data_IF_189425876029
#
_entry.id   IF_189425876029
#
_cell.length_a   1.000
_cell.length_b   1.000
_cell.length_c   1.000
_cell.angle_alpha   90.00
_cell.angle_beta   90.00
_cell.angle_gamma   90.00
#
_symmetry.space_group_name_H-M   'P 1'
#
loop_
_entity.id
_entity.type
_entity.pdbx_description
1 polymer ?
#
# COMPACT_ATOMS: atom_id res chain seq x y z
N UNK A 1 39.77 11.47 5.69
CA UNK A 1 40.15 10.49 6.36
C UNK A 1 39.34 10.77 8.15
N UNK A 2 40.07 11.83 8.65
CA UNK A 2 40.32 12.12 10.24
C UNK A 2 38.62 11.90 10.70
N UNK A 3 37.48 12.39 10.09
CA UNK A 3 35.89 12.37 10.34
C UNK A 3 35.48 10.76 10.29
N UNK A 4 36.02 9.96 9.37
CA UNK A 4 36.07 8.39 9.06
C UNK A 4 36.03 7.68 9.78
N UNK A 5 37.56 7.80 10.73
CA UNK A 5 37.97 6.89 11.58
C UNK A 5 37.51 6.83 12.67
N UNK A 6 37.18 8.59 13.06
CA UNK A 6 36.48 8.89 14.56
C UNK A 6 34.92 8.34 14.38
N UNK A 7 34.41 7.94 13.20
CA UNK A 7 32.88 7.71 13.16
C UNK A 7 32.90 6.32 13.36
N UNK A 8 34.37 5.58 12.29
CA UNK A 8 34.30 4.31 12.72
C UNK A 8 34.48 3.38 14.08
N UNK A 9 35.24 4.43 14.76
CA UNK A 9 35.94 3.97 16.10
C UNK A 9 34.07 4.07 16.90
N UNK A 10 33.41 4.80 16.01
CA UNK A 10 32.29 5.15 17.66
C UNK A 10 30.91 3.88 17.06
N UNK A 11 31.57 3.19 16.36
CA UNK A 11 30.46 2.05 16.08
C UNK A 11 30.40 0.99 16.63
N UNK A 12 29.54 0.24 17.50
CA UNK A 12 29.39 -0.81 18.15
C UNK A 12 30.17 -2.06 17.34
N UNK A 13 31.29 -2.36 18.67
CA UNK A 13 31.90 -3.72 18.60
C UNK A 13 31.17 -5.09 18.33
N UNK A 14 30.88 -5.25 17.05
CA UNK A 14 30.09 -6.67 16.43
C UNK A 14 29.48 -5.96 14.91
N UNK A 15 29.64 -4.94 14.36
CA UNK A 15 29.52 -4.53 13.04
C UNK A 15 30.94 -5.10 12.06
N UNK A 16 30.25 -6.33 11.83
CA UNK A 16 31.17 -6.63 10.68
C UNK A 16 32.03 -5.57 9.58
N UNK A 17 33.15 -5.19 10.15
CA UNK A 17 34.14 -4.20 8.57
C UNK A 17 34.36 -4.65 7.42
N UNK A 18 34.00 -4.26 6.82
CA UNK A 18 33.61 -4.49 5.03
C UNK A 18 35.21 -3.89 4.84
N UNK A 19 35.89 -4.61 3.39
CA UNK A 19 37.34 -3.98 3.80
C UNK A 19 37.25 -2.57 3.29
N UNK A 20 38.24 -1.37 3.48
CA UNK A 20 38.03 0.19 3.43
C UNK A 20 37.49 0.62 2.32
N UNK A 21 38.06 -0.33 1.05
CA UNK A 21 37.44 -0.09 -0.07
C UNK A 21 35.78 0.12 0.03
N UNK A 22 35.39 -0.56 0.32
CA UNK A 22 33.76 -1.32 -0.26
C UNK A 22 33.12 -0.84 1.28
N UNK A 23 33.56 -0.56 2.16
CA UNK A 23 33.13 0.71 3.35
C UNK A 23 33.03 2.23 2.39
N UNK A 24 34.49 2.52 1.81
CA UNK A 24 34.09 4.09 1.00
C UNK A 24 32.96 4.02 0.25
N UNK A 25 32.91 2.73 -0.96
CA UNK A 25 31.68 2.82 -1.56
C UNK A 25 30.16 2.64 -1.25
N UNK A 26 29.91 2.38 0.04
CA UNK A 26 28.83 2.44 0.56
C UNK A 26 28.36 3.93 1.42
N UNK A 27 29.85 4.63 1.57
CA UNK A 27 29.32 5.86 1.58
C UNK A 27 29.13 6.93 0.66
N UNK A 28 30.19 6.48 -0.50
CA UNK A 28 30.00 7.45 -1.72
C UNK A 28 27.99 6.96 -2.66
N UNK A 29 27.56 5.88 -1.97
CA UNK A 29 26.54 5.54 -2.62
C UNK A 29 25.21 6.26 -1.31
N UNK A 30 25.31 6.40 -0.41
CA UNK A 30 24.70 7.69 0.22
C UNK A 30 24.71 8.50 -0.09
N UNK A 31 25.89 8.98 0.04
CA UNK A 31 26.38 10.53 -0.20
C UNK A 31 25.67 11.02 -1.51
N UNK A 32 26.10 10.61 -2.54
CA UNK A 32 26.07 10.86 -4.01
C UNK A 32 24.97 10.53 -4.93
N UNK A 33 24.88 8.80 -4.35
CA UNK A 33 23.70 8.44 -5.49
C UNK A 33 22.32 8.74 -4.54
N UNK A 34 22.49 8.38 -3.25
CA UNK A 34 21.11 8.48 -2.25
C UNK A 34 20.90 9.92 -2.30
N UNK A 35 21.55 10.64 -2.40
CA UNK A 35 21.63 12.70 -1.81
C UNK A 35 21.67 12.20 0.04
N UNK A 36 22.30 11.63 0.44
CA UNK A 36 21.75 11.74 2.01
C UNK A 36 23.04 12.80 2.26
N UNK A 37 22.54 14.28 2.62
CA UNK A 37 23.68 15.09 3.21
C UNK A 37 24.82 14.34 4.54
N UNK A 38 23.74 14.17 5.72
CA UNK A 38 24.07 13.58 6.62
C UNK A 38 24.62 12.22 7.19
N UNK A 39 25.20 11.33 6.40
CA UNK A 39 26.01 9.91 6.45
C UNK A 39 26.10 9.23 7.86
N UNK A 40 26.77 10.47 8.35
CA UNK A 40 27.53 10.20 9.73
C UNK A 40 26.11 10.00 10.90
N UNK A 41 25.03 10.82 10.64
CA UNK A 41 23.96 10.98 11.54
C UNK A 41 23.27 9.60 11.27
N UNK A 42 23.19 9.28 9.81
CA UNK A 42 22.78 7.73 9.87
C UNK A 42 23.12 6.55 10.00
N UNK A 43 24.46 6.73 9.56
CA UNK A 43 25.35 5.37 10.45
C UNK A 43 25.04 5.43 11.80
N UNK A 44 24.84 6.60 12.93
CA UNK A 44 24.75 6.39 14.07
C UNK A 44 23.40 6.20 14.10
N UNK A 45 22.41 5.99 13.82
CA UNK A 45 20.96 5.54 14.06
C UNK A 45 21.32 4.21 13.63
N UNK A 46 21.65 3.59 12.46
CA UNK A 46 21.60 2.54 11.86
C UNK A 46 23.24 1.68 11.53
N UNK A 47 24.19 1.15 12.47
CA UNK A 47 25.58 1.40 11.84
C UNK A 47 25.98 -0.16 11.08
N UNK A 48 24.35 -0.58 10.94
CA UNK A 48 24.50 -2.04 10.37
C UNK A 48 24.30 -2.13 8.68
N UNK A 49 23.92 -0.49 7.99
CA UNK A 49 23.86 -0.40 7.12
C UNK A 49 25.23 -0.63 6.29
N UNK A 50 26.69 -0.34 6.88
CA UNK A 50 28.00 -1.13 6.39
C UNK A 50 28.03 -2.49 6.19
N UNK A 51 27.46 -2.96 6.74
CA UNK A 51 27.44 -4.42 6.21
C UNK A 51 26.63 -5.10 5.27
N UNK A 52 25.31 -4.65 4.91
CA UNK A 52 24.28 -4.44 3.44
C UNK A 52 25.25 -4.58 2.41
N UNK A 53 24.82 -5.25 1.62
CA UNK A 53 25.14 -5.32 0.15
C UNK A 53 24.49 -3.92 -0.40
N UNK A 54 24.81 -3.12 -1.79
CA UNK A 54 24.30 -2.13 -2.43
C UNK A 54 23.74 -3.01 -3.01
N UNK A 55 23.97 -3.60 -4.28
CA UNK A 55 23.20 -4.64 -4.89
C UNK A 55 22.28 -5.67 -4.49
N UNK A 56 22.56 -6.43 -3.45
CA UNK A 56 21.31 -7.13 -3.35
C UNK A 56 20.45 -7.28 -1.93
N UNK A 57 20.61 -5.59 -1.33
CA UNK A 57 20.08 -5.17 -0.49
C UNK A 57 19.06 -3.60 -0.66
N UNK A 58 20.36 -2.78 -0.55
CA UNK A 58 20.12 -1.42 -0.41
C UNK A 58 18.93 -1.02 -1.70
N UNK A 59 19.63 -1.32 -2.77
CA UNK A 59 19.01 -0.55 -4.43
C UNK A 59 17.83 -1.21 -4.46
N UNK A 60 17.64 -3.02 -4.02
CA UNK A 60 16.17 -3.36 -4.14
C UNK A 60 15.51 -2.81 -3.20
N UNK A 61 15.78 -2.17 -2.32
CA UNK A 61 15.06 -1.55 -1.22
C UNK A 61 14.41 0.00 -1.53
N UNK A 62 15.17 0.67 -2.51
CA UNK A 62 15.24 1.92 -2.88
C UNK A 62 14.50 1.92 -4.53
N UNK A 63 14.67 0.71 -4.60
CA UNK A 63 13.36 0.53 -6.24
C UNK A 63 12.10 0.36 -5.27
N UNK A 64 11.74 -0.58 -4.59
CA UNK A 64 10.47 -0.80 -3.44
C UNK A 64 9.94 0.52 -3.02
N UNK A 65 10.93 1.42 -2.96
CA UNK A 65 10.45 2.65 -1.78
C UNK A 65 9.54 3.72 -3.40
N UNK A 66 10.38 3.51 -4.25
CA UNK A 66 10.41 4.28 -5.69
C UNK A 66 8.65 4.09 -6.10
N UNK A 67 8.84 2.36 -5.90
CA UNK A 67 7.39 1.81 -6.69
C UNK A 67 6.13 2.27 -5.80
N UNK A 68 6.73 2.61 -4.29
CA UNK A 68 5.47 2.99 -3.84
C UNK A 68 4.77 4.61 -3.69
N UNK A 69 5.66 5.02 -4.91
CA UNK A 69 5.52 6.77 -4.70
C UNK A 69 6.00 7.19 -4.02
N UNK A 70 8.01 7.25 -3.17
CA UNK A 70 8.00 7.76 -2.02
C UNK A 70 9.26 8.57 -3.50
N UNK A 71 9.15 10.21 -4.01
CA UNK A 71 9.70 10.66 -4.28
C UNK A 71 11.34 10.88 -3.86
N UNK A 72 11.67 11.57 -2.79
CA UNK A 72 13.07 11.28 -2.30
C UNK A 72 13.06 9.79 -0.98
N UNK A 73 14.05 8.80 -1.98
CA UNK A 73 14.15 7.35 -0.69
C UNK A 73 15.40 7.72 0.20
N UNK A 74 16.14 8.59 -0.56
CA UNK A 74 17.13 9.00 0.32
C UNK A 74 16.55 9.88 1.95
N UNK A 75 15.66 10.94 1.58
CA UNK A 75 15.39 11.67 2.65
C UNK A 75 14.67 10.40 3.57
N UNK A 76 13.87 9.66 2.88
CA UNK A 76 13.29 8.87 3.61
C UNK A 76 13.88 7.88 4.43
N UNK A 77 14.99 7.01 4.04
CA UNK A 77 16.04 6.44 4.56
C UNK A 77 16.78 7.26 5.84
N UNK A 78 16.96 8.39 5.77
CA UNK A 78 17.66 9.26 6.91
C UNK A 78 16.78 9.37 7.61
N UNK A 79 15.30 9.28 7.23
CA UNK A 79 14.37 9.36 8.33
C UNK A 79 13.96 8.22 9.13
N UNK A 80 14.09 7.39 8.37
CA UNK A 80 13.84 5.74 9.28
C UNK A 80 14.62 4.88 8.55
N UNK A 81 16.01 4.77 9.13
CA UNK A 81 17.58 3.73 8.60
C UNK A 81 16.73 2.42 8.97
N UNK A 82 15.91 2.10 9.54
CA UNK A 82 15.14 0.34 9.83
C UNK A 82 14.75 -0.02 8.38
N UNK A 83 14.23 0.86 7.55
CA UNK A 83 13.68 0.22 6.40
C UNK A 83 14.60 -0.67 5.13
N UNK A 84 15.76 -0.36 5.65
CA UNK A 84 17.15 -0.88 5.35
C UNK A 84 16.97 -2.74 5.62
N UNK A 85 16.74 -2.66 7.12
CA UNK A 85 17.23 -4.01 7.82
C UNK A 85 15.76 -5.14 7.45
N UNK A 86 14.45 -4.80 6.88
CA UNK A 86 13.23 -5.30 7.27
C UNK A 86 13.56 -6.35 6.39
N UNK A 87 12.66 -7.25 5.63
CA UNK A 87 12.45 -8.08 4.73
C UNK A 87 11.52 -7.18 3.83
N UNK A 88 12.30 -7.57 2.46
CA UNK A 88 10.98 -6.76 1.62
C UNK A 88 10.02 -7.16 1.55
N UNK A 89 9.54 -8.88 1.10
CA UNK A 89 8.26 -9.58 0.72
C UNK A 89 7.35 -10.04 2.59
N UNK A 90 8.47 -9.98 3.45
CA UNK A 90 7.74 -10.00 4.58
C UNK A 90 7.13 -8.91 5.63
N UNK A 91 7.70 -7.66 5.26
CA UNK A 91 7.70 -6.55 5.97
C UNK A 91 7.25 -5.42 4.98
N UNK A 92 8.10 -5.07 4.08
CA UNK A 92 8.14 -3.70 3.23
C UNK A 92 6.64 -3.85 2.58
N UNK A 93 6.80 -4.79 1.59
CA UNK A 93 5.58 -4.89 0.81
C UNK A 93 4.24 -5.37 1.66
N UNK A 94 3.91 -5.47 2.21
CA UNK A 94 2.95 -5.74 2.65
C UNK A 94 2.13 -5.12 3.59
N UNK A 95 3.22 -4.18 4.38
CA UNK A 95 2.99 -2.55 5.11
C UNK A 95 2.54 -1.96 4.38
N UNK A 96 3.10 -1.29 3.29
CA UNK A 96 3.30 -0.57 2.15
C UNK A 96 1.82 -0.38 1.53
N UNK A 97 1.31 -2.04 1.35
CA UNK A 97 -0.19 -2.33 0.35
C UNK A 97 -0.96 -2.43 1.55
N UNK A 98 -0.87 -2.58 2.45
CA UNK A 98 -2.20 -2.51 3.23
C UNK A 98 -2.25 -0.90 3.91
N UNK A 99 -1.38 0.13 4.19
CA UNK A 99 -1.38 1.35 4.09
C UNK A 99 -1.60 2.05 3.57
N UNK A 100 -1.53 1.67 2.16
CA UNK A 100 -2.13 2.36 1.07
C UNK A 100 -2.98 2.01 0.44
N UNK A 101 -3.54 0.95 0.22
CA UNK A 101 -4.92 0.03 -0.28
C UNK A 101 -5.98 -0.59 0.88
N UNK A 102 -5.31 -0.82 1.58
CA UNK A 102 -6.63 -1.24 2.98
C UNK A 102 -6.85 -0.36 3.71
N UNK A 103 -6.03 0.67 4.05
CA UNK A 103 -6.09 1.92 5.37
C UNK A 103 -6.40 3.01 4.38
N UNK A 104 -6.59 2.97 3.09
CA UNK A 104 -6.76 4.13 2.26
C UNK A 104 -6.10 5.21 2.49
N UNK A 105 -4.64 5.42 2.87
CA UNK A 105 -3.75 6.50 3.01
C UNK A 105 -2.74 7.39 2.40
N UNK A 106 -2.95 8.33 2.00
CA UNK A 106 -1.96 9.12 1.47
C UNK A 106 -0.43 8.51 1.23
N UNK A 107 0.12 9.00 -0.03
CA UNK A 107 1.87 8.70 0.32
C UNK A 107 2.04 9.34 0.99
N UNK A 108 1.86 11.09 1.21
CA UNK A 108 2.52 12.17 1.76
C UNK A 108 2.29 11.70 2.90
N UNK A 109 1.35 11.10 3.56
CA UNK A 109 1.26 10.94 4.75
C UNK A 109 2.24 9.67 5.87
N UNK A 110 2.40 8.70 5.03
CA UNK A 110 3.16 8.14 5.10
C UNK A 110 4.82 8.22 5.02
N UNK A 111 5.19 9.37 3.84
CA UNK A 111 6.17 10.49 3.98
C UNK A 111 6.33 11.12 4.98
N UNK A 112 5.43 11.57 5.45
CA UNK A 112 5.24 12.61 6.72
C UNK A 112 5.35 11.44 8.30
N UNK A 113 5.25 10.05 8.16
CA UNK A 113 5.38 9.18 9.36
C UNK A 113 6.45 8.08 8.81
N UNK A 114 7.59 8.13 8.25
CA UNK A 114 8.27 6.80 7.65
C UNK A 114 8.14 5.37 8.96
N UNK A 115 8.25 6.30 9.94
CA UNK A 115 8.24 5.04 11.44
C UNK A 115 6.93 4.29 10.72
N UNK A 116 5.83 4.71 10.77
CA UNK A 116 4.63 3.81 10.23
C UNK A 116 5.61 1.94 9.95
N UNK A 117 6.13 2.49 9.15
CA UNK A 117 6.66 0.64 8.72
C UNK A 117 7.13 0.19 10.09
N UNK A 118 7.42 0.44 10.83
CA UNK A 118 8.45 -0.18 11.78
C UNK A 118 6.96 -1.01 12.84
N UNK A 119 6.01 -0.53 12.64
CA UNK A 119 4.99 -1.11 13.31
C UNK A 119 4.87 -2.60 12.45
N UNK A 120 4.16 -3.61 12.92
CA UNK A 120 3.97 -5.18 12.86
C UNK A 120 2.68 -4.25 12.13
N UNK A 121 2.68 -5.43 10.88
CA UNK A 121 1.72 -5.43 10.13
C UNK A 121 0.26 -5.66 11.09
N UNK A 122 -0.30 -6.82 12.09
CA UNK A 122 -0.86 -6.86 12.48
C UNK A 122 -1.31 -5.71 13.48
N UNK A 123 -0.59 -4.91 13.92
CA UNK A 123 -0.90 -3.70 14.78
C UNK A 123 -1.25 -3.25 13.97
N UNK A 124 -0.83 -2.94 12.52
CA UNK A 124 -1.55 -1.98 12.10
C UNK A 124 -3.29 -1.93 11.77
N UNK A 125 -2.76 -3.73 11.00
CA UNK A 125 -4.66 -4.19 11.13
C UNK A 125 -5.19 -4.18 11.97
N UNK A 126 -4.91 -4.29 13.22
CA UNK A 126 -5.60 -4.09 15.00
C UNK A 126 -6.54 -2.63 15.15
N UNK A 127 -5.47 -1.87 14.88
CA UNK A 127 -5.82 -0.46 14.72
C UNK A 127 -6.80 0.01 14.08
N UNK A 128 -6.69 -0.08 12.72
CA UNK A 128 -7.59 0.07 11.62
C UNK A 128 -8.63 -0.51 11.52
N UNK A 129 -8.67 -1.78 11.72
CA UNK A 129 -10.30 -2.42 12.14
C UNK A 129 -10.56 -2.26 13.16
N UNK A 130 -9.95 -2.40 14.12
CA UNK A 130 -11.17 -1.43 15.03
C UNK A 130 -11.66 0.17 15.11
N UNK A 131 -11.06 0.75 14.40
CA UNK A 131 -11.51 2.35 14.32
C UNK A 131 -13.00 1.94 12.96
N UNK A 132 -12.53 1.11 11.95
CA UNK A 132 -13.34 0.66 11.14
C UNK A 132 -14.54 0.40 11.34
N UNK A 133 -14.81 -0.29 12.43
CA UNK A 133 -15.92 -0.70 13.18
C UNK A 133 -17.38 0.59 13.36
N UNK A 134 -16.34 1.23 13.72
CA UNK A 134 -17.50 2.58 14.38
C UNK A 134 -17.10 3.76 13.33
N UNK A 135 -16.51 3.39 11.99
CA UNK A 135 -16.79 4.88 10.90
C UNK A 135 -15.62 5.60 11.31
N UNK A 136 -14.49 5.42 11.90
CA UNK A 136 -13.35 6.52 12.96
C UNK A 136 -11.83 6.12 12.15
N UNK A 137 -11.84 5.48 11.31
CA UNK A 137 -10.72 4.73 10.97
C UNK A 137 -10.08 5.67 10.04
N UNK A 138 -10.72 6.74 9.36
CA UNK A 138 -10.11 8.17 8.70
C UNK A 138 -9.98 9.31 9.68
N UNK A 139 -10.67 9.59 11.07
CA UNK A 139 -10.40 10.62 11.59
C UNK A 139 -9.48 11.16 12.39
N UNK A 140 -8.33 10.33 12.63
CA UNK A 140 -7.30 10.54 12.80
C UNK A 140 -5.85 10.13 12.38
N UNK A 141 -4.93 10.83 12.20
CA UNK A 141 -3.37 10.87 11.62
C UNK A 141 -3.14 9.67 11.38
N UNK A 142 -2.02 9.10 11.19
CA UNK A 142 -1.35 8.13 10.95
C UNK A 142 -0.66 7.66 12.48
N UNK A 143 0.06 8.95 12.37
CA UNK A 143 1.04 9.07 13.40
C UNK A 143 -0.17 9.23 14.88
N UNK A 144 -1.26 9.74 15.11
CA UNK A 144 -1.34 9.80 16.41
C UNK A 144 -2.45 8.78 16.30
N UNK A 145 -2.98 7.48 15.09
CA UNK A 145 -3.32 6.36 15.26
C UNK A 145 -2.47 5.56 16.14
N UNK A 146 -1.31 5.41 15.67
CA UNK A 146 -0.21 4.49 15.36
C UNK A 146 0.54 4.63 16.81
N UNK A 147 0.79 5.70 17.75
CA UNK A 147 1.99 6.44 18.42
C UNK A 147 1.12 6.08 19.83
N UNK A 148 -0.30 6.73 19.66
CA UNK A 148 -1.19 6.68 21.04
C UNK A 148 -1.42 5.29 21.92
N UNK A 149 -1.20 5.33 23.07
CA UNK A 149 -0.97 4.43 24.11
C UNK A 149 -1.93 3.42 23.98
N UNK A 150 -2.95 2.54 23.92
CA UNK A 150 -3.87 1.73 24.17
C UNK A 150 -5.21 2.11 24.62
N UNK A 151 -5.00 2.47 26.00
CA UNK A 151 -5.86 3.17 26.66
C UNK A 151 -6.36 4.53 26.17
N UNK A 152 -5.41 5.47 25.72
CA UNK A 152 -5.62 6.64 24.94
C UNK A 152 -6.23 5.95 23.79
N UNK A 153 -6.00 5.33 23.08
CA UNK A 153 -6.55 4.83 21.68
C UNK A 153 -7.94 4.39 22.09
N UNK A 154 -8.11 3.45 22.71
CA UNK A 154 -9.63 2.96 22.91
C UNK A 154 -10.58 4.24 23.20
N UNK A 155 -10.40 4.94 24.50
CA UNK A 155 -10.71 5.88 25.15
C UNK A 155 -10.77 7.42 24.18
N UNK A 156 -9.82 7.93 23.94
CA UNK A 156 -10.10 9.06 23.10
C UNK A 156 -10.28 8.81 21.24
N UNK A 157 -9.51 7.96 20.96
CA UNK A 157 -9.51 7.46 19.30
C UNK A 157 -11.04 6.73 18.88
N UNK A 158 -11.00 5.92 19.42
CA UNK A 158 -12.31 4.96 19.53
C UNK A 158 -13.91 4.83 19.66
N UNK A 159 -13.66 6.04 21.17
CA UNK A 159 -14.82 6.20 21.81
C UNK A 159 -15.47 4.82 22.69
N UNK A 160 -14.43 3.90 23.17
CA UNK A 160 -14.52 2.47 23.53
C UNK A 160 -14.21 2.42 24.81
N UNK A 161 -14.67 1.67 25.68
CA UNK A 161 -13.72 1.07 26.67
C UNK A 161 -12.18 0.29 26.47
N UNK A 162 -10.89 0.14 27.42
CA UNK A 162 -10.44 -0.58 27.22
C UNK A 162 -10.34 -1.99 27.67
N UNK A 163 -11.41 -2.25 28.00
CA UNK A 163 -11.60 -3.45 28.38
C UNK A 163 -12.41 -4.15 26.53
N UNK A 164 -12.92 -3.82 25.89
CA UNK A 164 -13.93 -3.75 24.54
C UNK A 164 -12.40 -4.01 23.81
N UNK A 165 -11.60 -3.26 23.67
CA UNK A 165 -10.17 -2.70 23.02
C UNK A 165 -9.08 -4.28 23.29
N UNK A 166 -9.33 -4.54 24.66
CA UNK A 166 -8.23 -5.59 25.17
C UNK A 166 -8.66 -6.77 24.66
N UNK A 167 -10.10 -7.29 24.29
CA UNK A 167 -10.66 -7.98 23.91
C UNK A 167 -10.68 -8.69 22.56
N UNK A 168 -10.91 -7.07 21.78
CA UNK A 168 -10.65 -6.87 20.26
C UNK A 168 -9.82 -7.83 19.91
N UNK A 169 -9.79 -9.45 19.25
CA UNK A 169 -9.16 -9.40 18.48
C UNK A 169 -9.69 -9.40 16.79
N UNK A 170 -8.16 -9.37 15.90
CA UNK A 170 -8.65 -9.52 14.49
C UNK A 170 -9.49 -11.02 14.33
N UNK A 171 -10.11 -10.85 13.81
CA UNK A 171 -11.18 -12.12 13.23
C UNK A 171 -9.88 -12.66 12.49
N UNK A 172 -9.41 -14.17 12.39
CA UNK A 172 -8.82 -14.76 11.26
C UNK A 172 -9.45 -14.65 9.97
N UNK A 173 -7.99 -14.09 9.01
CA UNK A 173 -7.80 -13.55 7.45
C UNK A 173 -8.77 -14.93 7.61
N UNK A 174 -10.09 -14.27 6.90
CA UNK A 174 -10.97 -15.44 5.91
C UNK A 174 -10.02 -16.12 5.02
N UNK A 175 -9.48 -17.49 5.14
CA UNK A 175 -9.05 -17.63 4.09
C UNK A 175 -9.93 -17.57 2.86
N UNK A 176 -9.57 -16.73 1.95
CA UNK A 176 -9.54 -16.94 0.48
C UNK A 176 -11.08 -16.75 0.08
N UNK A 177 -11.99 -16.35 1.14
CA UNK A 177 -13.27 -16.04 0.57
C UNK A 177 -13.37 -15.00 -0.47
N UNK A 178 -12.98 -15.42 -2.01
CA UNK A 178 -13.73 -15.03 -2.62
C UNK A 178 -12.51 -14.79 -3.92
N UNK A 179 -12.95 -15.70 -5.49
CA UNK A 179 -12.35 -15.47 -6.52
C UNK A 179 -11.40 -16.27 -6.80
N UNK A 180 -11.42 -17.53 -6.55
CA UNK A 180 -11.39 -18.36 -8.00
C UNK A 180 -12.37 -18.47 -8.31
N UNK A 181 -12.41 -17.46 -9.44
CA UNK A 181 -13.49 -16.52 -10.33
C UNK A 181 -12.51 -18.03 -11.72
N UNK A 182 -12.97 -18.71 -12.59
CA UNK A 182 -12.59 -19.16 -13.76
C UNK A 182 -12.75 -17.68 -14.56
N UNK A 183 -11.18 -17.19 -14.75
CA UNK A 183 -11.27 -16.43 -15.68
C UNK A 183 -10.10 -17.15 -16.67
N UNK A 184 -10.85 -17.46 -17.52
CA UNK A 184 -10.29 -18.33 -18.96
C UNK A 184 -8.59 -18.00 -19.41
N UNK A 185 -8.14 -19.00 -19.32
CA UNK A 185 -6.77 -19.44 -19.91
C UNK A 185 -6.46 -18.77 -21.05
N UNK A 186 -6.38 -17.16 -21.61
CA UNK A 186 -6.28 -16.45 -22.66
C UNK A 186 -4.75 -16.20 -21.95
N UNK A 187 -3.74 -17.36 -22.33
CA UNK A 187 -2.72 -16.75 -21.80
C UNK A 187 -1.97 -16.22 -23.47
N UNK A 188 -1.45 -14.88 -23.11
CA UNK A 188 -0.63 -14.15 -23.82
C UNK A 188 0.13 -14.50 -23.93
N UNK A 189 1.13 -15.44 -24.72
CA UNK A 189 2.49 -16.18 -24.94
C UNK A 189 3.21 -15.00 -24.05
N UNK A 190 3.88 -14.79 -23.10
CA UNK A 190 4.92 -14.51 -23.20
C UNK A 190 5.85 -15.48 -23.01
N UNK A 191 6.70 -14.37 -23.93
CA UNK A 191 8.08 -14.83 -24.40
C UNK A 191 9.38 -15.51 -23.02
N UNK A 192 9.66 -16.93 -23.35
CA UNK A 192 9.98 -17.79 -22.44
C UNK A 192 11.30 -17.05 -21.78
N UNK A 193 12.14 -16.00 -22.49
CA UNK A 193 13.69 -15.25 -22.65
C UNK A 193 13.81 -14.59 -21.30
N UNK A 194 12.48 -14.03 -21.07
CA UNK A 194 12.10 -12.52 -20.36
C UNK A 194 11.13 -12.97 -18.83
N UNK A 195 11.75 -14.14 -18.19
CA UNK A 195 10.96 -14.46 -16.99
C UNK A 195 11.59 -13.70 -15.80
N UNK A 196 11.18 -12.88 -15.28
CA UNK A 196 11.40 -12.69 -14.38
C UNK A 196 12.29 -12.85 -13.20
N UNK A 197 13.29 -12.89 -13.48
CA UNK A 197 14.47 -13.17 -11.96
C UNK A 197 14.51 -13.26 -10.56
N UNK A 198 14.14 -12.28 -10.55
CA UNK A 198 13.48 -11.47 -9.06
C UNK A 198 12.83 -11.87 -8.25
N UNK A 199 12.45 -12.12 -7.20
CA UNK A 199 10.65 -11.69 -6.44
C UNK A 199 10.19 -10.75 -6.33
N UNK A 200 11.29 -9.53 -6.34
CA UNK A 200 11.11 -8.13 -6.44
C UNK A 200 10.13 -8.05 -8.00
N UNK A 201 10.31 -8.16 -8.99
CA UNK A 201 9.57 -7.87 -10.13
C UNK A 201 8.45 -8.65 -10.33
N UNK A 202 8.74 -10.04 -9.41
CA UNK A 202 7.38 -10.81 -9.41
C UNK A 202 6.31 -9.92 -8.87
N UNK A 203 6.55 -9.37 -7.67
CA UNK A 203 6.17 -8.66 -6.80
C UNK A 203 5.46 -7.50 -7.54
N UNK A 204 6.50 -7.08 -8.66
CA UNK A 204 6.03 -5.54 -9.44
C UNK A 204 5.24 -5.36 -10.22
N UNK A 205 5.46 -6.60 -11.01
CA UNK A 205 4.46 -7.45 -11.88
C UNK A 205 3.05 -7.77 -11.65
N UNK A 206 2.84 -8.18 -10.23
CA UNK A 206 1.66 -8.64 -9.93
C UNK A 206 0.94 -7.31 -9.22
N UNK A 207 1.49 -6.06 -8.31
CA UNK A 207 1.06 -5.17 -8.20
C UNK A 207 0.80 -4.28 -9.69
N UNK A 208 1.74 -4.43 -10.30
CA UNK A 208 1.24 -3.35 -11.79
C UNK A 208 -0.15 -4.06 -12.20
N UNK A 209 -0.26 -5.15 -12.18
CA UNK A 209 -1.18 -6.22 -13.19
C UNK A 209 -2.90 -5.59 -12.11
N UNK A 210 -2.22 -5.49 -10.76
CA UNK A 210 -3.53 -5.53 -9.71
C UNK A 210 -3.70 -3.75 -10.08
N UNK A 211 -2.51 -2.88 -9.92
CA UNK A 211 -3.07 -1.20 -10.79
C UNK A 211 -4.16 -1.12 -12.00
N UNK A 212 -3.75 -2.04 -12.69
CA UNK A 212 -4.14 -1.95 -13.87
C UNK A 212 -5.83 -2.00 -13.75
N UNK A 213 -5.68 -3.51 -13.22
CA UNK A 213 -7.16 -4.18 -12.79
C UNK A 213 -8.34 -3.43 -12.04
N UNK A 214 -7.67 -2.45 -11.36
CA UNK A 214 -8.51 -1.75 -10.48
C UNK A 214 -8.78 -0.63 -11.17
N UNK A 215 -7.43 0.47 -12.16
CA UNK A 215 -8.01 1.22 -13.17
C UNK A 215 -8.83 0.76 -14.08
N UNK A 216 -8.78 -0.59 -14.72
CA UNK A 216 -9.71 -0.88 -15.58
C UNK A 216 -11.30 -1.05 -14.90
N UNK A 217 -10.81 -1.49 -13.64
CA UNK A 217 -12.73 -1.41 -13.19
C UNK A 217 -13.42 0.16 -12.82
N UNK A 218 -12.52 0.84 -12.34
CA UNK A 218 -12.47 1.98 -12.39
C UNK A 218 -13.32 2.86 -13.78
N UNK A 219 -12.26 2.71 -14.54
CA UNK A 219 -13.07 2.88 -15.86
C UNK A 219 -14.25 2.08 -16.67
N UNK A 220 -14.44 1.01 -15.85
CA UNK A 220 -15.33 0.53 -16.30
C UNK A 220 -16.67 0.97 -15.67
N UNK A 221 -16.56 1.26 -14.51
CA UNK A 221 -17.73 1.79 -13.55
C UNK A 221 -18.00 3.33 -14.07
N UNK A 222 -16.65 3.72 -14.99
CA UNK A 222 -17.45 5.45 -15.20
C UNK A 222 -17.67 5.34 -16.36
N UNK A 223 -17.57 4.59 -17.70
CA UNK A 223 -17.76 3.95 -18.71
C UNK A 223 -19.89 3.73 -18.27
N UNK A 224 -20.25 2.57 -17.24
CA UNK A 224 -21.27 2.37 -17.06
C UNK A 224 -22.12 3.61 -16.48
N UNK A 225 -21.26 4.94 -15.84
CA UNK A 225 -22.14 5.67 -15.77
C UNK A 225 -22.57 6.73 -16.71
N UNK A 226 -21.70 6.88 -17.56
CA UNK A 226 -21.98 7.52 -19.36
C UNK A 226 -22.19 7.20 -19.35
N UNK A 227 -22.72 5.71 -19.92
CA UNK A 227 -24.12 5.39 -20.73
C UNK A 227 -25.39 5.29 -19.92
N UNK A 228 -25.51 5.46 -18.62
CA UNK A 228 -26.53 5.56 -18.02
C UNK A 228 -26.90 6.96 -17.48
N UNK A 229 -25.92 7.97 -18.05
CA UNK A 229 -26.30 9.51 -17.87
C UNK A 229 -27.11 9.62 -19.89
N UNK A 230 -26.57 8.90 -20.87
CA UNK A 230 -26.48 9.16 -22.10
C UNK A 230 -28.41 8.51 -22.12
N UNK A 231 -28.39 7.19 -21.49
CA UNK A 231 -29.80 6.57 -21.40
C UNK A 231 -30.90 7.94 -20.67
N UNK A 232 -30.38 8.33 -19.54
CA UNK A 232 -31.46 9.07 -18.92
C UNK A 232 -31.82 10.78 -19.79
N UNK A 233 -31.00 10.94 -20.35
CA UNK A 233 -31.05 12.10 -21.21
C UNK A 233 -32.05 11.96 -22.46
N UNK A 234 -31.86 10.00 -23.37
CA UNK A 234 -32.99 10.11 -24.25
C UNK A 234 -34.18 9.71 -23.50
N UNK A 235 -34.62 9.57 -22.03
CA UNK A 235 -35.66 8.90 -21.69
C UNK A 235 -35.30 9.65 -20.06
N UNK A 236 -36.21 11.05 -20.02
CA UNK A 236 -35.81 11.88 -18.98
C UNK A 236 -37.11 11.15 -17.90
N UNK A 237 -36.47 11.17 -16.99
CA UNK A 237 -37.86 10.90 -15.68
C UNK A 237 -38.91 12.08 -15.77
N UNK A 238 -40.28 11.48 -15.46
CA UNK A 238 -41.43 12.30 -15.55
C UNK A 238 -41.45 13.56 -14.42
N UNK A 239 -40.08 13.44 -13.11
CA UNK A 239 -39.81 14.28 -12.46
C UNK A 239 -38.59 14.45 -12.23
N UNK A 240 -38.26 15.55 -12.34
CA UNK A 240 -36.96 16.17 -12.21
C UNK A 240 -36.17 15.99 -10.74
N UNK A 241 -36.91 15.53 -9.83
CA UNK A 241 -36.32 14.89 -8.63
C UNK A 241 -35.78 13.95 -8.38
N UNK A 242 -36.06 12.97 -9.76
CA UNK A 242 -36.02 11.59 -9.30
C UNK A 242 -34.76 10.80 -10.87
N UNK A 243 -34.15 12.23 -10.61
CA UNK A 243 -32.76 12.29 -11.62
C UNK A 243 -31.61 11.99 -11.12
N UNK A 244 -31.77 11.81 -10.08
CA UNK A 244 -30.61 10.92 -8.97
C UNK A 244 -30.99 10.19 -7.42
N UNK A 245 -30.50 9.43 -7.20
CA UNK A 245 -30.67 9.03 -5.91
C UNK A 245 -29.22 9.26 -5.39
N UNK A 246 -29.06 9.58 -4.16
CA UNK A 246 -28.08 9.90 -2.90
C UNK A 246 -27.07 8.82 -2.92
N UNK A 247 -25.50 9.38 -3.26
CA UNK A 247 -24.30 9.07 -3.71
C UNK A 247 -24.07 7.25 -2.74
N UNK A 248 -24.00 6.05 -3.28
CA UNK A 248 -23.78 4.61 -2.76
C UNK A 248 -24.32 4.02 -2.35
N UNK A 249 -25.46 3.88 -3.49
CA UNK A 249 -26.27 2.90 -3.52
C UNK A 249 -26.40 1.73 -4.43
N UNK A 250 -25.35 0.81 -3.91
CA UNK A 250 -25.20 -0.57 -4.61
C UNK A 250 -26.07 -1.35 -5.38
N UNK A 251 -27.25 -1.12 -4.57
CA UNK A 251 -28.25 -2.03 -4.93
C UNK A 251 -29.13 -1.51 -6.09
N UNK A 252 -28.53 -0.34 -6.61
CA UNK A 252 -29.66 0.13 -7.44
C UNK A 252 -28.69 0.37 -9.10
N UNK A 253 -27.05 0.32 -8.88
CA UNK A 253 -26.41 -0.28 -10.08
C UNK A 253 -26.67 -1.55 -10.26
N UNK A 254 -26.92 -2.88 -9.47
CA UNK A 254 -27.80 -4.06 -9.81
C UNK A 254 -29.02 -3.73 -9.92
N UNK A 255 -29.97 -3.40 -9.68
CA UNK A 255 -31.24 -3.17 -10.49
C UNK A 255 -31.52 -2.63 -11.69
N UNK A 256 -30.25 -1.50 -12.13
CA UNK A 256 -30.12 -0.90 -13.27
C UNK A 256 -29.40 -1.41 -14.47
N UNK A 257 -28.59 -2.83 -14.13
CA UNK A 257 -27.67 -3.37 -14.88
C UNK A 257 -29.21 -4.55 -15.06
N UNK A 258 -29.82 -5.32 -13.73
CA UNK A 258 -30.94 -6.32 -14.35
C UNK A 258 -31.75 -5.93 -15.44
N UNK A 259 -31.90 -4.46 -15.46
CA UNK A 259 -32.81 -3.76 -16.56
C UNK A 259 -32.35 -3.23 -17.95
N UNK A 260 -31.26 -3.32 -17.83
CA UNK A 260 -30.05 -3.32 -18.81
C UNK A 260 -30.25 -4.59 -19.47
N UNK A 261 -30.11 -5.48 -19.32
CA UNK A 261 -29.02 -7.05 -19.87
C UNK A 261 -31.01 -7.73 -19.88
N UNK A 262 -32.01 -7.31 -19.56
CA UNK A 262 -33.56 -7.84 -19.46
C UNK A 262 -34.07 -6.93 -20.91
N UNK A 263 -33.66 -5.70 -20.86
CA UNK A 263 -33.94 -4.62 -22.33
C UNK A 263 -33.48 -5.27 -23.67
N UNK A 264 -32.33 -6.09 -23.99
CA UNK A 264 -31.59 -6.63 -24.49
C UNK A 264 -31.40 -7.90 -25.31
N UNK A 265 -32.32 -8.76 -23.69
CA UNK A 265 -32.58 -10.39 -23.86
C UNK A 265 -33.25 -10.30 -25.44
N UNK A 266 -32.43 -10.89 -26.32
CA UNK A 266 -33.27 -11.15 -27.53
C UNK A 266 -34.18 -12.88 -27.50
N UNK A 267 -34.44 -12.74 -26.66
CA UNK A 267 -35.58 -14.01 -25.72
C UNK A 267 -36.82 -13.89 -25.10
N UNK A 268 -36.54 -12.51 -24.29
CA UNK A 268 -37.74 -11.43 -24.23
C UNK A 268 -38.53 -11.14 -25.00
N UNK A 269 -37.75 -10.51 -26.11
CA UNK A 269 -38.76 -9.86 -27.51
C UNK A 269 -39.60 -10.25 -27.84
N UNK A 270 -39.09 -11.72 -28.26
CA UNK A 270 -40.24 -12.88 -29.03
C UNK A 270 -41.43 -13.35 -27.90
N UNK A 271 -41.33 -13.15 -26.69
CA UNK A 271 -42.66 -13.38 -26.02
C UNK A 271 -43.79 -12.51 -25.82
N UNK A 272 -43.75 -11.14 -26.01
CA UNK A 272 -44.39 -10.20 -25.98
C UNK A 272 -44.49 -9.57 -27.33
N UNK A 273 -44.84 -10.44 -28.52
CA UNK A 273 -44.94 -10.25 -29.57
C UNK A 273 -45.94 -11.34 -30.03
#
# INVERSE_FOLDING_TARGET
YLKLGKLLSSLPAGVAFAPPQETQKKLDYFKETLGIRNVASLLNKEPRLLSFSIENNLAPKVEVLKSFGVTDPGLFIAQNPNVCTMSIENALLPRFDYLLKDMERSIDEVLKFPSALNYSLDYLRRRHRYLKLFGLEKKHSLSRMLRTADWLFAHKLAKRDLAEWQQFALPPEAADADAEGELASDTLTINPDFLPTSPVDKFLIRRAESMRADQLRADSSEMVRAKMIAFLDENPPADPADRWPPEGSRLVEQSVMAAWYTTKDPLQQKRAS
#
